data_IF_048317091521
#
_entry.id   IF_048317091521
#
_cell.length_a   1.000
_cell.length_b   1.000
_cell.length_c   1.000
_cell.angle_alpha   90.00
_cell.angle_beta   90.00
_cell.angle_gamma   90.00
#
_symmetry.space_group_name_H-M   'P 1'
#
loop_
_entity.id
_entity.type
_entity.pdbx_description
1 polymer ?
#
# COMPACT_ATOMS: atom_id res chain seq x y z
N UNK A 1 29.95 7.57 12.12
CA UNK A 1 28.90 6.29 10.97
C UNK A 1 29.28 5.13 11.59
N UNK A 2 29.60 4.54 11.80
CA UNK A 2 29.15 3.00 12.38
C UNK A 2 28.14 2.53 13.52
N UNK A 3 28.05 3.39 14.09
CA UNK A 3 27.08 3.31 15.37
C UNK A 3 25.22 3.50 14.33
N UNK A 4 24.94 4.29 13.60
CA UNK A 4 23.98 4.57 12.99
C UNK A 4 23.43 3.79 11.89
N UNK A 5 24.87 3.14 11.44
CA UNK A 5 23.77 1.84 10.65
C UNK A 5 24.09 0.78 11.46
N UNK A 6 23.46 0.70 12.57
CA UNK A 6 23.25 -0.51 13.34
C UNK A 6 22.57 -0.51 13.23
N UNK A 7 21.05 0.39 13.37
CA UNK A 7 19.99 0.35 13.65
C UNK A 7 19.16 -0.76 12.63
N UNK A 8 18.57 -1.49 12.83
CA UNK A 8 17.96 -2.09 11.49
C UNK A 8 16.33 -1.55 11.28
N UNK A 9 16.29 -1.39 10.20
CA UNK A 9 15.26 -0.72 9.19
C UNK A 9 15.09 0.82 9.45
N UNK A 10 16.57 1.27 9.77
CA UNK A 10 16.70 3.00 9.48
C UNK A 10 17.47 3.25 8.66
N UNK A 11 17.00 4.01 8.08
CA UNK A 11 18.15 5.21 7.06
C UNK A 11 18.33 6.19 7.82
N UNK A 12 19.73 6.35 7.87
CA UNK A 12 20.23 7.67 8.20
C UNK A 12 20.88 8.18 7.47
N UNK A 13 20.55 9.37 7.01
CA UNK A 13 21.22 10.79 5.81
C UNK A 13 21.54 11.64 6.85
N UNK A 14 22.74 12.52 6.23
CA UNK A 14 23.11 14.00 6.27
C UNK A 14 22.63 14.67 5.20
N UNK A 15 21.91 15.82 5.60
CA UNK A 15 21.51 16.63 4.71
C UNK A 15 22.14 17.96 4.79
N UNK A 16 22.75 18.28 3.69
CA UNK A 16 23.70 19.46 3.81
C UNK A 16 23.24 20.65 3.60
N UNK A 17 23.76 21.51 5.09
CA UNK A 17 22.71 22.65 5.02
C UNK A 17 23.40 24.07 4.38
N UNK A 18 24.18 23.80 3.70
CA UNK A 18 24.69 24.67 2.38
C UNK A 18 24.00 24.55 1.06
N UNK A 19 23.07 25.75 1.19
CA UNK A 19 22.23 26.02 0.25
C UNK A 19 21.98 26.11 -1.25
N UNK A 20 22.86 24.78 -1.46
CA UNK A 20 22.96 23.94 -2.53
C UNK A 20 21.62 22.60 -2.63
N UNK A 21 20.67 23.26 -3.22
CA UNK A 21 19.47 22.07 -3.31
C UNK A 21 19.98 20.59 -2.74
N UNK A 22 19.17 19.74 -2.16
CA UNK A 22 19.15 18.52 -1.61
C UNK A 22 19.61 17.23 -2.83
N UNK A 23 20.30 17.86 -3.72
CA UNK A 23 20.91 17.21 -5.05
C UNK A 23 21.67 16.23 -4.76
N UNK A 24 21.81 15.09 -5.31
CA UNK A 24 22.89 14.17 -5.34
C UNK A 24 23.75 14.85 -6.43
N UNK A 25 25.09 14.40 -6.17
CA UNK A 25 25.76 14.80 -7.37
C UNK A 25 25.94 13.47 -8.70
N UNK A 26 25.56 12.55 -8.54
CA UNK A 26 24.92 11.60 -9.60
C UNK A 26 23.72 11.32 -9.26
N UNK A 27 23.22 11.49 -10.23
CA UNK A 27 21.75 10.38 -10.25
C UNK A 27 21.84 9.93 -11.54
N UNK A 28 21.78 8.59 -11.61
CA UNK A 28 21.41 7.61 -12.77
C UNK A 28 19.66 7.59 -12.31
N UNK A 29 19.01 7.35 -14.15
CA UNK A 29 17.57 6.72 -13.95
C UNK A 29 17.99 5.97 -15.03
N UNK A 30 17.21 5.17 -14.32
CA UNK A 30 16.28 3.66 -14.96
C UNK A 30 15.19 3.91 -15.74
N UNK A 31 14.64 3.16 -16.66
CA UNK A 31 13.25 3.03 -17.33
C UNK A 31 13.04 2.04 -17.77
N UNK A 32 12.08 1.37 -17.44
CA UNK A 32 11.60 -0.05 -18.16
C UNK A 32 10.14 -0.65 -18.45
N UNK A 33 9.67 -1.20 -18.82
CA UNK A 33 8.53 -1.40 -18.98
C UNK A 33 7.43 -2.85 -17.70
N UNK A 34 8.84 -3.60 -17.35
CA UNK A 34 8.90 -4.70 -16.57
C UNK A 34 9.33 -4.01 -14.77
N UNK A 35 8.25 -3.85 -14.13
CA UNK A 35 8.86 -2.98 -12.77
C UNK A 35 9.53 -4.01 -11.99
N UNK A 36 9.76 -5.45 -11.81
CA UNK A 36 10.42 -6.39 -11.04
C UNK A 36 11.62 -6.34 -11.77
N UNK A 37 12.01 -6.84 -13.25
CA UNK A 37 13.18 -6.60 -13.99
C UNK A 37 13.68 -4.83 -13.41
N UNK A 38 13.06 -4.34 -13.54
CA UNK A 38 13.55 -2.54 -12.91
C UNK A 38 14.00 -2.49 -11.64
N UNK A 39 13.53 -2.81 -10.79
CA UNK A 39 13.56 -3.20 -9.44
C UNK A 39 15.50 -4.10 -8.81
N UNK A 40 15.10 -5.05 -9.56
CA UNK A 40 16.26 -6.36 -9.42
C UNK A 40 17.46 -5.49 -10.51
N UNK A 41 17.24 -4.61 -11.50
CA UNK A 41 18.51 -3.80 -12.12
C UNK A 41 18.63 -2.71 -11.14
N UNK A 42 18.08 -2.10 -11.09
CA UNK A 42 18.35 -0.85 -9.58
C UNK A 42 19.22 -1.62 -8.49
N UNK A 43 18.49 -2.77 -8.19
CA UNK A 43 19.59 -2.88 -7.01
C UNK A 43 21.00 -3.97 -7.35
N UNK A 44 21.07 -4.37 -8.42
CA UNK A 44 22.23 -4.79 -9.26
C UNK A 44 23.21 -3.87 -9.01
N UNK A 45 22.69 -2.39 -9.77
CA UNK A 45 23.36 -1.24 -9.96
C UNK A 45 23.78 -0.62 -8.38
N UNK A 46 22.95 -0.83 -7.69
CA UNK A 46 23.65 0.11 -6.40
C UNK A 46 24.84 -0.37 -5.96
N UNK A 47 24.60 -2.11 -6.11
CA UNK A 47 25.51 -3.13 -5.16
C UNK A 47 27.15 -2.71 -6.29
N UNK A 48 26.95 -2.25 -7.42
CA UNK A 48 27.98 -2.70 -7.86
C UNK A 48 28.37 -0.80 -7.82
N UNK A 49 27.45 0.45 -8.06
CA UNK A 49 28.39 1.19 -7.28
C UNK A 49 29.08 1.14 -5.72
N UNK A 50 28.65 1.05 -5.34
CA UNK A 50 28.62 0.75 -3.47
C UNK A 50 29.95 0.07 -4.21
N UNK A 51 31.25 -0.48 -4.48
CA UNK A 51 32.19 -0.85 -4.64
C UNK A 51 33.16 0.20 -5.65
N UNK A 52 32.55 1.33 -6.52
CA UNK A 52 33.33 2.46 -6.81
C UNK A 52 33.90 2.87 -6.15
N UNK A 53 35.45 3.02 -5.67
CA UNK A 53 36.29 4.22 -5.43
C UNK A 53 35.36 5.74 -5.28
N UNK A 54 35.11 6.25 -4.14
CA UNK A 54 34.67 7.55 -4.03
C UNK A 54 33.15 7.63 -4.01
N UNK A 55 32.60 6.51 -4.38
CA UNK A 55 30.94 6.65 -4.37
C UNK A 55 30.59 6.68 -3.12
N UNK A 56 29.84 7.38 -2.55
CA UNK A 56 29.45 7.71 -1.10
C UNK A 56 27.44 7.31 -1.10
N UNK A 57 27.30 6.10 -0.10
CA UNK A 57 26.04 5.87 -0.10
C UNK A 57 25.28 5.98 -1.18
N UNK A 58 25.19 4.82 -2.00
CA UNK A 58 24.59 4.88 -3.15
C UNK A 58 23.05 4.31 -2.64
N UNK A 59 22.23 4.30 -3.32
CA UNK A 59 21.04 4.40 -2.59
C UNK A 59 19.45 4.08 -3.97
N UNK A 60 18.56 3.11 -4.47
CA UNK A 60 17.35 3.50 -5.31
C UNK A 60 16.62 4.51 -4.19
N UNK A 61 16.49 5.88 -5.46
CA UNK A 61 15.67 6.98 -4.90
C UNK A 61 14.03 6.74 -4.36
N UNK A 62 13.61 5.54 -5.13
CA UNK A 62 12.28 4.94 -4.48
C UNK A 62 12.02 5.03 -3.25
N UNK A 63 10.62 5.09 -2.99
CA UNK A 63 10.26 5.12 -1.55
C UNK A 63 10.22 3.22 -1.39
N UNK A 64 10.58 3.46 0.07
CA UNK A 64 10.23 2.13 0.64
C UNK A 64 8.58 1.61 0.60
N UNK A 65 8.87 0.25 0.22
CA UNK A 65 7.46 -0.26 -0.09
C UNK A 65 6.78 -0.13 1.29
N UNK A 66 5.76 -0.42 1.46
CA UNK A 66 4.53 -0.24 2.77
C UNK A 66 4.20 -1.48 2.86
N UNK A 67 4.08 -2.40 4.39
CA UNK A 67 3.36 -3.51 3.96
C UNK A 67 2.07 -3.33 3.97
N UNK A 68 0.89 -3.95 3.05
CA UNK A 68 -0.01 -4.55 2.60
C UNK A 68 -0.81 -5.62 2.69
N UNK A 69 -2.06 -5.58 2.63
CA UNK A 69 -2.76 -6.77 2.99
C UNK A 69 -3.26 -6.71 1.22
N UNK A 70 -2.92 -7.94 0.78
CA UNK A 70 -3.86 -8.02 -0.75
C UNK A 70 -4.32 -9.14 -0.88
N UNK A 71 -5.87 -8.81 -1.52
CA UNK A 71 -7.21 -9.72 -0.56
C UNK A 71 -7.29 -9.72 -2.63
N UNK A 72 -6.75 -11.47 -2.97
CA UNK A 72 -7.39 -12.06 -4.08
C UNK A 72 -8.16 -12.38 -4.11
N UNK A 73 -9.77 -12.22 -4.90
CA UNK A 73 -11.11 -12.57 -4.85
C UNK A 73 -11.40 -14.24 -5.62
N UNK A 74 -11.79 -15.53 -4.94
CA UNK A 74 -12.09 -16.74 -5.41
C UNK A 74 -13.33 -16.72 -6.03
N UNK A 75 -13.17 -16.27 -7.30
CA UNK A 75 -14.63 -15.75 -8.55
C UNK A 75 -15.38 -16.96 -8.33
N UNK A 76 -14.70 -18.16 -8.04
CA UNK A 76 -15.99 -19.40 -8.54
C UNK A 76 -16.70 -19.71 -6.91
N UNK A 77 -15.57 -19.71 -6.55
CA UNK A 77 -16.25 -20.00 -4.45
C UNK A 77 -17.30 -18.85 -4.39
N UNK A 78 -17.01 -17.71 -4.84
CA UNK A 78 -18.01 -16.21 -4.62
C UNK A 78 -18.88 -16.02 -5.07
N UNK A 79 -19.01 -16.74 -6.37
CA UNK A 79 -19.97 -16.78 -7.36
C UNK A 79 -21.33 -18.17 -7.24
N UNK A 80 -20.69 -19.33 -6.44
CA UNK A 80 -21.40 -20.40 -5.84
C UNK A 80 -22.19 -19.71 -4.47
N UNK A 81 -21.64 -18.77 -3.49
CA UNK A 81 -21.97 -18.77 -2.38
C UNK A 81 -22.76 -17.59 -2.27
N UNK A 82 -23.03 -16.55 -3.71
CA UNK A 82 -24.42 -15.84 -3.93
C UNK A 82 -23.29 -14.31 -3.59
N UNK A 83 -21.72 -14.29 -3.62
CA UNK A 83 -21.10 -13.22 -2.71
C UNK A 83 -20.99 -12.47 -4.69
N UNK A 84 -20.79 -11.20 -4.55
CA UNK A 84 -20.63 -10.32 -5.60
C UNK A 84 -19.21 -9.88 -5.84
N UNK A 85 -18.37 -9.31 -6.88
CA UNK A 85 -17.73 -8.65 -6.56
C UNK A 85 -17.71 -6.90 -5.89
N UNK A 86 -18.81 -6.71 -6.07
CA UNK A 86 -19.46 -5.23 -5.76
C UNK A 86 -19.70 -5.15 -3.98
N UNK A 87 -20.22 -6.33 -3.73
CA UNK A 87 -20.56 -6.97 -2.41
C UNK A 87 -19.48 -6.75 -1.48
N UNK A 88 -18.19 -7.80 -2.26
CA UNK A 88 -17.27 -7.63 -1.60
C UNK A 88 -16.29 -6.40 -1.55
N UNK A 89 -15.74 -5.70 -2.40
CA UNK A 89 -15.59 -4.49 -2.37
C UNK A 89 -15.91 -3.62 -1.41
N UNK A 90 -17.30 -3.30 -1.28
CA UNK A 90 -17.75 -2.50 -0.29
C UNK A 90 -17.89 -2.81 1.00
N UNK A 91 -18.00 -4.07 1.45
CA UNK A 91 -17.40 -4.70 2.48
C UNK A 91 -16.29 -4.50 2.87
N UNK A 92 -15.24 -4.50 2.08
CA UNK A 92 -13.66 -4.50 2.86
C UNK A 92 -13.39 -2.79 3.04
N UNK A 93 -14.24 -1.99 2.16
CA UNK A 93 -14.21 -0.54 1.80
C UNK A 93 -14.70 0.18 3.28
N UNK A 94 -15.65 -0.50 4.06
CA UNK A 94 -16.21 0.50 4.72
C UNK A 94 -15.68 -0.56 6.27
N UNK A 95 -15.34 -2.00 5.78
CA UNK A 95 -14.56 -1.98 6.89
C UNK A 95 -13.35 -1.16 7.07
N UNK A 96 -12.33 -0.80 6.62
CA UNK A 96 -11.12 -0.26 6.44
C UNK A 96 -11.25 1.16 6.05
N UNK A 97 -11.94 2.14 5.20
CA UNK A 97 -12.11 3.19 5.30
C UNK A 97 -13.04 3.91 5.59
N UNK A 98 -14.45 3.18 5.85
CA UNK A 98 -15.45 3.73 6.04
C UNK A 98 -16.38 3.97 4.95
N UNK A 99 -17.22 4.40 4.85
CA UNK A 99 -18.07 4.66 3.89
C UNK A 99 -17.94 6.17 3.35
N UNK A 100 -17.92 6.36 1.69
CA UNK A 100 -18.01 7.35 1.43
C UNK A 100 -18.84 8.54 1.52
N UNK A 101 -18.46 9.83 1.17
CA UNK A 101 -19.57 10.89 2.18
C UNK A 101 -20.61 11.11 1.23
N UNK A 102 -20.66 10.99 0.06
CA UNK A 102 -21.53 10.55 -0.87
C UNK A 102 -22.82 9.84 -0.93
N UNK A 103 -22.11 9.07 -0.44
CA UNK A 103 -23.08 7.78 0.44
C UNK A 103 -23.72 6.69 1.37
N UNK A 104 -22.74 8.20 2.56
CA UNK A 104 -23.37 7.45 3.72
C UNK A 104 -24.54 8.67 4.52
N UNK A 105 -25.16 7.87 5.53
CA UNK A 105 -26.50 8.54 6.17
C UNK A 105 -25.93 9.96 6.50
N UNK A 106 -26.99 10.75 6.62
CA UNK A 106 -26.15 12.53 7.12
C UNK A 106 -27.64 12.80 8.07
N UNK A 107 -26.47 13.27 9.49
CA UNK A 107 -27.53 13.86 10.08
C UNK A 107 -27.88 15.19 10.02
N UNK A 108 -28.67 15.41 9.73
CA UNK A 108 -29.64 16.89 9.20
C UNK A 108 -29.45 17.71 10.88
N UNK A 109 -28.67 18.90 10.79
CA UNK A 109 -29.05 19.90 11.69
C UNK A 109 -29.87 21.02 11.36
N UNK A 110 -30.55 22.33 11.73
CA UNK A 110 -30.73 23.13 11.30
C UNK A 110 -30.32 24.18 10.51
N UNK A 111 -29.00 24.01 10.14
CA UNK A 111 -28.38 24.57 9.05
C UNK A 111 -27.42 24.04 8.41
N UNK A 112 -27.00 23.10 8.63
CA UNK A 112 -26.35 21.83 7.86
C UNK A 112 -26.64 20.10 7.96
N UNK A 113 -25.73 19.34 6.82
CA UNK A 113 -26.01 18.20 7.41
C UNK A 113 -24.56 17.70 7.47
N UNK A 114 -24.44 16.47 8.43
CA UNK A 114 -23.44 16.22 8.58
C UNK A 114 -23.23 14.72 8.24
N UNK A 115 -22.14 14.03 7.18
CA UNK A 115 -21.79 12.93 6.48
C UNK A 115 -21.74 11.79 8.50
N UNK A 116 -22.67 10.68 8.20
CA UNK A 116 -22.10 9.77 9.71
C UNK A 116 -20.95 8.31 8.99
N UNK A 117 -19.76 8.75 9.57
CA UNK A 117 -18.95 7.67 9.38
C UNK A 117 -18.88 6.44 9.83
N UNK A 118 -19.21 5.36 9.19
CA UNK A 118 -19.49 3.84 9.79
C UNK A 118 -18.17 3.31 8.81
N UNK A 119 -16.86 3.26 10.48
CA UNK A 119 -15.44 2.33 10.08
C UNK A 119 -15.25 1.26 11.14
N UNK A 120 -14.58 0.01 11.21
CA UNK A 120 -13.99 -0.57 12.07
C UNK A 120 -13.47 0.24 13.33
N UNK A 121 -13.64 -0.21 14.27
CA UNK A 121 -12.45 0.30 15.63
C UNK A 121 -11.13 0.04 14.77
N UNK A 122 -9.92 1.17 15.48
CA UNK A 122 -8.89 0.63 14.70
C UNK A 122 -8.24 -0.63 15.51
N UNK A 123 -8.22 -0.67 16.19
CA UNK A 123 -7.86 -2.16 17.05
C UNK A 123 -8.11 -3.54 16.47
N UNK A 124 -9.62 -3.40 16.17
CA UNK A 124 -10.26 -3.85 14.66
C UNK A 124 -10.05 -4.56 13.76
N UNK A 125 -9.01 -3.36 12.95
CA UNK A 125 -8.66 -3.39 11.76
C UNK A 125 -7.18 -3.91 11.86
N UNK A 126 -6.34 -3.86 12.78
CA UNK A 126 -4.83 -3.94 13.09
C UNK A 126 -5.11 -5.50 12.87
N UNK A 127 -5.86 -6.17 13.44
CA UNK A 127 -6.40 -7.65 13.76
C UNK A 127 -6.23 -8.42 12.35
N UNK A 128 -5.62 -9.43 11.82
CA UNK A 128 -5.59 -9.99 10.52
C UNK A 128 -6.81 -11.03 10.83
N UNK A 129 -7.39 -11.76 11.97
CA UNK A 129 -8.09 -12.64 12.16
C UNK A 129 -9.53 -12.18 11.52
N UNK A 130 -9.63 -10.39 12.48
CA UNK A 130 -10.98 -9.50 11.94
C UNK A 130 -11.19 -9.26 10.62
N UNK A 131 -10.14 -8.92 10.11
CA UNK A 131 -10.24 -9.12 8.55
C UNK A 131 -10.68 -10.68 7.62
N UNK A 132 -10.49 -11.26 8.22
CA UNK A 132 -10.15 -12.34 7.66
C UNK A 132 -11.78 -13.17 7.75
N UNK A 133 -12.39 -12.60 8.87
CA UNK A 133 -13.47 -13.23 9.39
C UNK A 133 -14.66 -12.40 9.32
N UNK A 134 -14.30 -10.77 8.25
CA UNK A 134 -15.19 -9.54 7.96
C UNK A 134 -16.27 -10.45 7.12
N UNK A 135 -17.51 -9.96 7.62
CA UNK A 135 -18.68 -10.72 6.82
C UNK A 135 -19.21 -10.19 5.49
N UNK A 136 -19.19 -10.83 4.75
CA UNK A 136 -19.56 -10.24 3.38
C UNK A 136 -21.03 -11.03 2.77
N UNK A 137 -21.79 -10.25 2.64
CA UNK A 137 -23.13 -10.10 2.18
C UNK A 137 -23.24 -10.98 1.24
N UNK A 138 -24.23 -11.77 1.21
CA UNK A 138 -24.57 -12.82 -0.22
C UNK A 138 -25.81 -12.47 -0.50
N UNK A 139 -26.10 -12.47 -2.09
CA UNK A 139 -27.86 -12.73 -2.87
C UNK A 139 -28.52 -12.81 -2.22
N UNK A 140 -28.34 -14.21 -1.14
CA UNK A 140 -29.56 -15.28 -0.78
C UNK A 140 -29.99 -14.22 0.61
N UNK A 141 -29.27 -12.73 1.49
CA UNK A 141 -29.90 -12.31 2.69
C UNK A 141 -28.82 -12.91 3.67
N UNK A 142 -28.18 -13.69 3.68
CA UNK A 142 -26.99 -14.12 4.55
C UNK A 142 -25.96 -13.22 4.36
N UNK A 143 -24.65 -13.38 5.45
CA UNK A 143 -23.21 -13.44 4.96
C UNK A 143 -22.19 -14.30 4.99
N UNK A 144 -21.31 -14.42 4.64
CA UNK A 144 -20.17 -15.44 4.68
C UNK A 144 -18.69 -14.49 4.99
N UNK A 145 -17.81 -15.19 5.93
CA UNK A 145 -16.55 -14.95 5.69
C UNK A 145 -15.84 -14.41 4.81
N UNK A 146 -14.88 -13.16 4.91
CA UNK A 146 -14.33 -13.20 3.81
C UNK A 146 -13.11 -14.08 3.35
N UNK A 147 -12.37 -14.58 3.98
CA UNK A 147 -11.78 -16.21 3.99
C UNK A 147 -11.82 -17.28 3.24
N UNK A 148 -13.42 -17.18 3.15
CA UNK A 148 -14.38 -18.46 2.05
C UNK A 148 -13.97 -17.78 0.75
N UNK A 149 -14.17 -16.64 0.36
CA UNK A 149 -14.45 -15.64 -0.70
C UNK A 149 -13.27 -15.33 -1.12
N UNK A 150 -12.12 -14.78 -0.72
CA UNK A 150 -11.26 -14.58 -1.23
C UNK A 150 -9.41 -15.07 -0.52
N UNK A 151 -8.59 -15.03 -0.84
CA UNK A 151 -7.36 -14.98 -0.61
C UNK A 151 -6.51 -14.10 0.10
N UNK A 152 -6.03 -13.85 2.26
CA UNK A 152 -5.57 -12.88 2.33
C UNK A 152 -3.94 -13.15 2.23
N UNK A 153 -3.36 -12.49 1.93
CA UNK A 153 -1.77 -12.87 2.03
C UNK A 153 -0.78 -10.82 2.37
N UNK A 154 -0.38 -10.84 2.99
CA UNK A 154 1.00 -9.83 3.48
C UNK A 154 1.76 -9.67 1.67
N UNK A 155 1.54 -8.54 1.22
CA UNK A 155 2.39 -7.55 0.44
C UNK A 155 3.05 -6.82 0.42
N UNK A 156 4.09 -6.70 -0.50
CA UNK A 156 4.36 -5.22 -0.46
C UNK A 156 4.28 -3.89 -1.30
N UNK A 157 3.64 -3.29 -1.33
CA UNK A 157 3.85 -2.13 -2.46
C UNK A 157 3.88 -0.68 -2.37
N UNK A 158 4.67 -0.03 -3.73
CA UNK A 158 5.15 1.24 -3.64
C UNK A 158 4.52 2.17 -3.29
N UNK A 159 4.80 3.03 -2.32
CA UNK A 159 3.89 3.99 -1.94
C UNK A 159 3.53 5.07 -2.85
N UNK A 160 4.41 5.18 -3.83
CA UNK A 160 4.59 6.38 -5.44
C UNK A 160 5.29 5.39 -6.54
N UNK A 161 4.52 5.63 -7.57
CA UNK A 161 5.18 4.96 -8.89
C UNK A 161 5.51 6.10 -9.66
N UNK A 162 6.80 6.84 -9.94
CA UNK A 162 7.07 7.91 -10.74
C UNK A 162 7.05 7.39 -12.41
N UNK A 163 6.80 7.78 -13.17
CA UNK A 163 6.53 8.22 -14.05
C UNK A 163 7.57 9.20 -15.21
N UNK A 164 8.79 8.59 -16.26
CA UNK A 164 9.23 9.74 -17.20
C UNK A 164 8.73 9.21 -18.07
N UNK A 165 8.47 10.05 -19.50
CA UNK A 165 7.95 10.21 -20.81
C UNK A 165 6.94 8.56 -20.90
N UNK A 166 6.32 8.43 -20.28
CA UNK A 166 4.83 7.24 -20.13
C UNK A 166 5.58 6.20 -19.43
N UNK A 167 6.90 5.85 -19.52
CA UNK A 167 7.50 4.78 -19.02
C UNK A 167 7.97 4.77 -17.38
N UNK A 168 7.89 3.97 -16.83
CA UNK A 168 8.27 3.82 -15.30
C UNK A 168 10.05 3.43 -14.82
#
# INVERSE_FOLDING_TARGET
MPQLQRIPDARVTFASQNGGGTGRDISVMLTGSNHEVLDRTAQTLVDQMAKVPGAVAPRIAADMQRPELVIVPRLDLAAQLGVTTSALSQAIRIATLGEIDQNAAKFSLADRQIPIRVVLAKSSRESLATIENLPVPTAAGGSVPLKRVAEIRFGAGPTQIQRFNQAR
#
